data_IF_334885746582
#
_entry.id   IF_334885746582
#
_cell.length_a   1.000
_cell.length_b   1.000
_cell.length_c   1.000
_cell.angle_alpha   90.00
_cell.angle_beta   90.00
_cell.angle_gamma   90.00
#
_symmetry.space_group_name_H-M   'P 1'
#
loop_
_entity.id
_entity.type
_entity.pdbx_description
1 polymer ?
#
# COMPACT_ATOMS: atom_id res chain seq x y z
N UNK A 1 18.33 11.03 11.97
CA UNK A 1 17.62 12.28 11.97
C UNK A 1 17.07 12.44 11.49
N UNK A 2 15.51 12.64 11.71
CA UNK A 2 14.36 13.27 10.84
C UNK A 2 14.23 14.40 10.77
N UNK A 3 13.86 14.69 9.42
CA UNK A 3 14.19 16.30 8.97
C UNK A 3 12.39 16.79 9.39
N UNK A 4 12.80 18.01 9.89
CA UNK A 4 11.65 18.65 10.22
C UNK A 4 10.91 19.73 9.05
N UNK A 5 9.38 19.56 9.86
CA UNK A 5 8.63 20.18 8.69
C UNK A 5 9.48 21.55 8.28
N UNK A 6 9.57 22.38 9.00
CA UNK A 6 10.61 23.84 9.07
C UNK A 6 11.55 23.55 8.18
N UNK A 7 12.67 22.49 8.30
CA UNK A 7 13.61 22.69 7.54
C UNK A 7 13.09 22.16 5.92
N UNK A 8 12.13 21.25 5.64
CA UNK A 8 11.48 21.12 4.10
C UNK A 8 10.73 22.02 4.03
N UNK A 9 10.25 23.05 4.55
CA UNK A 9 9.69 24.48 4.52
C UNK A 9 10.63 25.48 3.39
N UNK A 10 11.88 25.23 4.13
CA UNK A 10 12.93 26.54 4.01
C UNK A 10 13.46 25.82 2.76
N UNK A 11 13.60 24.66 2.14
CA UNK A 11 14.48 24.34 1.06
C UNK A 11 13.36 24.66 -0.15
N UNK A 12 12.31 24.19 0.37
CA UNK A 12 10.68 24.43 -0.48
C UNK A 12 10.63 26.25 -1.37
N UNK A 13 11.22 27.06 -0.29
CA UNK A 13 11.29 28.50 -0.69
C UNK A 13 12.29 28.74 -1.16
N UNK A 14 13.10 28.15 -1.52
CA UNK A 14 14.47 28.34 -1.78
C UNK A 14 14.25 27.81 -3.31
N UNK A 15 14.09 26.78 -3.38
CA UNK A 15 13.41 25.94 -4.42
C UNK A 15 12.83 26.38 -5.64
N UNK A 16 11.70 26.70 -4.83
CA UNK A 16 10.51 27.58 -5.59
C UNK A 16 10.82 29.27 -6.36
N UNK A 17 11.46 29.70 -5.74
CA UNK A 17 12.26 30.86 -6.01
C UNK A 17 10.93 32.05 -5.67
N UNK A 18 11.18 33.51 -4.91
CA UNK A 18 10.32 34.26 -4.62
C UNK A 18 9.72 35.35 -5.93
N UNK A 19 10.14 34.25 -6.98
CA UNK A 19 9.90 35.30 -8.45
C UNK A 19 9.01 34.09 -9.33
N UNK A 20 7.16 35.10 -9.08
CA UNK A 20 6.74 34.74 -10.46
C UNK A 20 7.01 33.21 -11.54
N UNK A 21 5.80 32.54 -10.56
CA UNK A 21 5.34 31.41 -11.70
C UNK A 21 4.30 31.65 -12.69
N UNK A 22 5.24 32.08 -13.63
CA UNK A 22 4.53 32.06 -14.99
C UNK A 22 5.22 31.16 -15.93
N UNK A 23 4.77 30.45 -15.45
CA UNK A 23 5.06 28.90 -16.47
C UNK A 23 4.35 27.63 -16.26
N UNK A 24 3.43 27.28 -17.10
CA UNK A 24 2.28 26.38 -17.04
C UNK A 24 3.16 25.50 -17.61
N UNK A 25 3.85 25.19 -16.82
CA UNK A 25 4.87 23.42 -17.38
C UNK A 25 3.99 22.48 -16.32
N UNK A 26 3.27 21.61 -17.01
CA UNK A 26 2.61 20.61 -16.19
C UNK A 26 3.49 19.45 -15.98
N UNK A 27 4.89 19.38 -16.59
CA UNK A 27 5.93 18.38 -15.89
C UNK A 27 6.59 18.68 -15.01
N UNK A 28 6.77 20.25 -14.61
CA UNK A 28 7.55 20.70 -13.72
C UNK A 28 6.23 20.40 -12.40
N UNK A 29 4.89 21.12 -12.63
CA UNK A 29 4.02 20.61 -11.26
C UNK A 29 3.97 19.14 -10.85
N UNK A 30 3.81 18.04 -12.16
CA UNK A 30 4.07 16.92 -11.99
C UNK A 30 5.23 16.40 -11.42
N UNK A 31 6.11 16.83 -11.30
CA UNK A 31 6.98 16.34 -10.43
C UNK A 31 7.37 16.70 -9.21
N UNK A 32 6.91 18.15 -8.82
CA UNK A 32 7.03 18.99 -7.54
C UNK A 32 6.15 17.58 -7.04
N UNK A 33 4.41 17.64 -7.35
CA UNK A 33 3.86 17.04 -6.36
C UNK A 33 3.87 15.65 -6.48
N UNK A 34 4.94 15.17 -7.22
CA UNK A 34 5.46 13.41 -6.99
C UNK A 34 6.06 13.48 -6.02
N UNK A 35 7.00 13.81 -5.95
CA UNK A 35 8.26 14.63 -4.44
C UNK A 35 7.56 14.92 -2.98
N UNK A 36 6.65 15.68 -3.48
CA UNK A 36 5.78 15.98 -2.04
C UNK A 36 4.53 15.44 -1.51
N UNK A 37 4.03 14.75 -2.33
CA UNK A 37 2.94 13.86 -1.90
C UNK A 37 3.29 12.55 -1.85
N UNK A 38 3.98 11.76 -2.31
CA UNK A 38 4.76 10.30 -1.99
C UNK A 38 6.48 10.35 -1.59
N UNK A 39 6.86 11.16 -0.83
CA UNK A 39 8.56 10.78 -0.12
C UNK A 39 9.10 10.45 -1.43
N UNK A 40 8.88 10.42 -2.65
CA UNK A 40 9.75 9.71 -3.87
C UNK A 40 10.03 7.76 -3.64
N UNK A 41 9.12 7.64 -3.23
CA UNK A 41 8.02 6.19 -3.12
C UNK A 41 7.24 6.18 -4.06
N UNK A 42 7.53 6.05 -5.24
CA UNK A 42 6.77 5.58 -6.46
C UNK A 42 5.51 4.43 -6.19
N UNK A 43 4.76 4.36 -6.97
CA UNK A 43 3.90 3.00 -7.16
C UNK A 43 4.53 1.70 -7.05
N UNK A 44 4.84 1.04 -5.69
CA UNK A 44 5.86 -0.15 -6.11
C UNK A 44 6.03 -1.30 -7.30
N UNK A 45 6.81 -1.08 -7.60
CA UNK A 45 7.18 -1.90 -9.17
C UNK A 45 6.23 -3.40 -9.12
N UNK A 46 6.18 -3.91 -7.47
CA UNK A 46 5.28 -5.58 -7.77
C UNK A 46 3.97 -4.61 -7.83
N UNK A 47 3.24 -3.78 -7.46
CA UNK A 47 1.78 -2.72 -7.93
C UNK A 47 1.89 -3.13 -9.59
N UNK A 48 2.75 -3.07 -10.34
CA UNK A 48 2.69 -2.72 -11.97
C UNK A 48 2.26 -4.61 -12.24
N UNK A 49 2.23 -5.47 -11.96
CA UNK A 49 2.36 -7.10 -12.05
C UNK A 49 1.24 -7.93 -11.29
N UNK A 50 0.35 -7.23 -10.62
CA UNK A 50 -1.04 -7.53 -9.98
C UNK A 50 -1.86 -8.07 -11.26
N UNK A 51 -1.83 -9.14 -10.77
CA UNK A 51 -3.37 -9.58 -11.59
C UNK A 51 -4.87 -9.12 -11.58
N UNK A 52 -5.13 -8.74 -10.02
CA UNK A 52 -6.29 -8.22 -10.10
C UNK A 52 -6.60 -6.66 -10.60
N UNK A 53 -5.47 -6.13 -11.31
CA UNK A 53 -5.47 -5.11 -11.90
C UNK A 53 -6.50 -5.35 -13.51
N UNK A 54 -6.49 -6.43 -14.11
CA UNK A 54 -7.60 -6.76 -15.20
C UNK A 54 -8.88 -7.18 -14.92
N UNK A 55 -9.22 -6.81 -13.36
CA UNK A 55 -10.64 -7.56 -12.95
C UNK A 55 -11.08 -5.37 -12.30
N UNK A 56 -12.65 -5.98 -12.36
CA UNK A 56 -13.37 -4.55 -11.14
C UNK A 56 -12.37 -4.72 -9.97
N UNK A 57 -12.94 -3.82 -9.21
CA UNK A 57 -11.83 -3.83 -8.17
C UNK A 57 -13.05 -3.96 -7.35
N UNK A 58 -14.41 -3.72 -7.24
CA UNK A 58 -15.66 -4.34 -6.09
C UNK A 58 -15.56 -6.05 -5.92
N UNK A 59 -15.01 -6.34 -7.14
CA UNK A 59 -14.53 -7.89 -7.11
C UNK A 59 -13.89 -8.31 -5.96
N UNK A 60 -13.08 -7.72 -5.35
CA UNK A 60 -12.24 -7.80 -4.47
C UNK A 60 -12.94 -7.26 -2.55
N UNK A 61 -14.28 -6.71 -3.40
CA UNK A 61 -14.90 -6.18 -1.94
C UNK A 61 -16.25 -6.81 -1.64
N UNK A 62 -16.27 -8.28 -1.80
CA UNK A 62 -17.65 -9.10 -1.73
C UNK A 62 -18.01 -8.74 -0.30
N UNK A 63 -19.20 -8.93 -0.50
CA UNK A 63 -19.90 -9.37 0.63
C UNK A 63 -19.60 -10.53 1.59
N UNK A 64 -19.93 -10.20 3.07
CA UNK A 64 -19.32 -11.17 3.82
C UNK A 64 -20.09 -12.43 4.28
N UNK A 65 -21.29 -12.23 3.33
CA UNK A 65 -22.13 -13.66 2.80
C UNK A 65 -22.22 -14.32 2.11
N UNK A 66 -21.11 -13.67 0.75
CA UNK A 66 -21.14 -14.36 -0.67
C UNK A 66 -20.00 -15.00 -0.26
N UNK A 67 -20.23 -16.48 -0.22
CA UNK A 67 -18.71 -17.33 -0.26
C UNK A 67 -18.69 -17.27 -1.89
N UNK A 68 -19.69 -17.18 -2.91
CA UNK A 68 -19.07 -17.36 -4.11
C UNK A 68 -18.36 -16.44 -4.78
N UNK A 69 -18.51 -15.25 -4.28
CA UNK A 69 -17.28 -13.92 -4.85
C UNK A 69 -16.36 -14.13 -4.38
N UNK A 70 -16.45 -14.28 -2.68
CA UNK A 70 -15.01 -14.73 -1.93
C UNK A 70 -14.09 -15.47 -2.80
N UNK A 71 -14.33 -16.46 -2.88
CA UNK A 71 -13.40 -17.77 -3.47
C UNK A 71 -13.07 -17.29 -5.11
N UNK A 72 -14.19 -16.50 -6.12
CA UNK A 72 -13.65 -15.79 -6.82
C UNK A 72 -12.38 -15.13 -6.52
N UNK A 73 -12.66 -14.30 -6.21
CA UNK A 73 -11.10 -13.35 -5.69
C UNK A 73 -10.31 -13.91 -5.21
N UNK A 74 -10.37 -14.96 -4.73
CA UNK A 74 -9.00 -16.04 -3.64
C UNK A 74 -8.92 -16.26 -5.10
N UNK A 75 -9.42 -16.78 -5.99
CA UNK A 75 -8.71 -18.21 -6.84
C UNK A 75 -8.06 -16.91 -8.08
N UNK A 76 -8.39 -15.57 -8.14
CA UNK A 76 -7.16 -14.72 -8.79
C UNK A 76 -5.83 -14.65 -7.94
N UNK A 77 -6.53 -14.31 -6.93
CA UNK A 77 -5.07 -14.37 -5.98
C UNK A 77 -4.24 -14.93 -6.04
N UNK A 78 -4.49 -16.19 -6.32
CA UNK A 78 -3.90 -17.86 -5.85
C UNK A 78 -2.73 -17.71 -7.37
N UNK A 79 -3.19 -16.97 -8.12
CA UNK A 79 -2.28 -17.14 -9.51
C UNK A 79 -2.06 -15.71 -9.70
N UNK A 80 -1.52 -14.83 -9.08
CA UNK A 80 -0.97 -13.48 -8.74
C UNK A 80 0.45 -14.09 -8.39
N UNK A 81 1.54 -13.49 -9.17
CA UNK A 81 3.18 -13.19 -9.08
C UNK A 81 3.24 -12.21 -7.69
N UNK A 82 3.11 -11.95 -7.22
CA UNK A 82 3.00 -10.39 -6.71
C UNK A 82 2.54 -10.90 -5.15
N UNK A 83 1.87 -11.72 -5.13
CA UNK A 83 0.72 -12.20 -3.67
C UNK A 83 1.42 -12.10 -2.38
N UNK A 84 2.79 -12.20 -2.17
CA UNK A 84 3.35 -12.27 -1.07
C UNK A 84 3.61 -10.53 -0.72
N UNK A 85 4.17 -10.16 -1.72
CA UNK A 85 4.05 -8.67 -1.50
C UNK A 85 3.05 -7.50 -1.30
N UNK A 86 2.44 -8.06 -2.09
CA UNK A 86 0.44 -7.32 -2.01
C UNK A 86 0.12 -8.07 -0.33
N UNK A 87 0.41 -8.76 0.36
CA UNK A 87 0.02 -9.78 1.37
C UNK A 87 0.55 -8.61 2.62
N UNK A 88 2.42 -8.43 2.30
CA UNK A 88 3.08 -7.56 3.36
C UNK A 88 3.17 -6.67 3.10
N UNK A 89 2.99 -5.58 2.33
CA UNK A 89 2.18 -4.59 2.19
C UNK A 89 1.01 -4.07 2.87
N UNK A 90 0.07 -4.85 2.56
CA UNK A 90 -1.52 -5.09 3.13
C UNK A 90 -1.06 -4.60 4.72
N UNK A 91 -0.50 -6.09 5.41
CA UNK A 91 -0.47 -6.02 6.73
C UNK A 91 0.42 -4.81 7.04
N UNK A 92 1.51 -4.17 6.69
CA UNK A 92 2.10 -3.40 6.60
C UNK A 92 1.71 -2.08 7.44
N UNK A 93 0.72 -1.69 6.30
CA UNK A 93 -0.01 -0.58 6.42
C UNK A 93 -1.58 -0.62 7.39
N UNK A 94 -2.10 -1.45 7.32
CA UNK A 94 -3.27 -2.17 8.05
C UNK A 94 -3.24 -1.65 9.79
N UNK A 95 -3.50 -0.69 9.98
CA UNK A 95 -3.91 -0.45 11.61
C UNK A 95 -5.03 -0.95 12.37
N UNK A 96 -5.86 -1.14 11.57
CA UNK A 96 -7.69 -1.15 12.08
C UNK A 96 -9.03 -2.40 11.25
N UNK A 97 -9.46 -0.97 10.38
CA UNK A 97 -10.51 -1.86 10.26
C UNK A 97 -10.26 -2.49 8.93
N UNK A 98 -10.15 -3.64 8.49
CA UNK A 98 -9.20 -4.55 7.16
C UNK A 98 -11.17 -4.79 6.43
N UNK A 99 -10.78 -4.75 5.11
CA UNK A 99 -11.53 -4.67 4.15
C UNK A 99 -10.93 -5.29 3.23
N UNK A 100 -11.77 -5.94 2.13
CA UNK A 100 -11.21 -6.44 0.87
C UNK A 100 -10.76 -7.83 1.25
N UNK A 101 -10.06 -8.05 -0.08
CA UNK A 101 -9.52 -9.56 -0.61
C UNK A 101 -7.99 -8.92 -0.83
N UNK A 102 -6.91 -8.96 0.27
CA UNK A 102 -5.80 -8.76 0.17
C UNK A 102 -4.50 -10.23 0.09
N UNK A 103 -3.92 -10.36 -0.79
CA UNK A 103 -2.56 -11.21 -1.36
C UNK A 103 -3.77 -12.94 -0.57
N UNK A 104 -5.15 -12.75 -1.46
CA UNK A 104 -6.05 -14.31 -1.55
C UNK A 104 -6.48 -14.43 0.11
N UNK A 105 -6.27 -13.48 1.49
CA UNK A 105 -7.24 -13.76 2.59
C UNK A 105 -7.81 -12.40 2.66
N UNK A 106 -9.01 -13.04 3.09
CA UNK A 106 -10.10 -12.21 3.84
C UNK A 106 -9.55 -11.14 4.82
N UNK A 107 -10.36 -9.92 5.41
CA UNK A 107 -9.87 -9.38 6.55
C UNK A 107 -9.87 -10.26 7.60
N UNK A 108 -10.79 -11.39 7.97
CA UNK A 108 -10.66 -12.14 9.26
C UNK A 108 -9.28 -12.91 9.23
N UNK A 109 -8.91 -13.60 8.14
CA UNK A 109 -8.12 -14.26 8.11
C UNK A 109 -6.89 -13.75 8.08
N UNK A 110 -6.81 -12.13 7.89
CA UNK A 110 -5.29 -11.71 7.97
C UNK A 110 -5.39 -10.94 9.32
N UNK A 111 -6.29 -10.77 10.20
CA UNK A 111 -6.42 -10.48 11.12
C UNK A 111 -5.72 -11.90 12.16
N UNK A 112 -6.28 -13.21 11.93
CA UNK A 112 -5.67 -14.07 12.38
C UNK A 112 -4.27 -14.35 11.95
N UNK A 113 -3.65 -13.95 10.90
CA UNK A 113 -2.69 -14.43 10.47
C UNK A 113 -1.48 -13.88 11.73
N UNK A 114 -1.67 -12.38 11.34
CA UNK A 114 -1.01 -11.28 12.89
C UNK A 114 -1.28 -11.63 13.74
N UNK A 115 -2.61 -12.11 14.75
CA UNK A 115 -2.03 -12.98 15.72
C UNK A 115 -1.11 -13.75 15.94
N UNK A 116 -1.33 -14.87 14.85
CA UNK A 116 -0.34 -16.21 14.89
C UNK A 116 1.16 -15.16 14.74
N UNK A 117 1.78 -14.64 13.87
CA UNK A 117 2.66 -14.35 13.90
C UNK A 117 3.34 -14.14 14.68
N UNK A 118 2.36 -12.69 15.74
CA UNK A 118 2.89 -12.55 16.88
C UNK A 118 3.22 -13.47 17.99
N UNK A 119 2.49 -14.09 18.11
CA UNK A 119 2.66 -15.42 18.93
C UNK A 119 3.70 -16.75 18.43
N UNK A 120 4.13 -16.85 17.49
CA UNK A 120 5.45 -17.25 16.65
C UNK A 120 6.63 -16.77 17.03
N UNK A 121 6.45 -15.31 16.84
CA UNK A 121 7.42 -14.22 17.45
C UNK A 121 7.81 -14.25 19.20
N UNK A 122 6.61 -14.16 19.83
CA UNK A 122 7.35 -14.89 21.22
C UNK A 122 7.68 -16.03 21.89
N UNK A 123 7.08 -16.64 21.20
CA UNK A 123 8.11 -18.32 21.35
C UNK A 123 9.66 -18.14 20.98
N UNK A 124 9.98 -18.19 19.49
CA UNK A 124 11.00 -17.80 18.68
C UNK A 124 11.92 -17.14 19.71
N UNK A 125 11.38 -15.50 20.34
CA UNK A 125 12.31 -14.66 21.44
C UNK A 125 12.31 -15.49 22.62
N UNK A 126 12.29 -16.29 23.09
CA UNK A 126 12.48 -17.01 24.15
C UNK A 126 13.29 -18.13 24.46
N UNK A 127 13.98 -18.21 22.93
CA UNK A 127 14.72 -19.55 22.68
C UNK A 127 16.06 -18.83 22.43
N UNK A 128 16.56 -17.56 22.54
CA UNK A 128 17.66 -17.00 22.14
C UNK A 128 18.28 -16.25 23.83
#
# INVERSE_FOLDING_TARGET
MAETPERVLARVRTLVGTTGIQSSNAAIVRLVLRRLLFDGCGVPAWRTHDACRAMPPDAFYPDLADRNSTDAAKRVCRGCPVRVECLTDALGWERGQRHGIAGGLTPHERRRLVVRLRHCQREGGAAA
#
